data_IF_736678867043
#
_entry.id   IF_736678867043
#
_cell.length_a   1.000
_cell.length_b   1.000
_cell.length_c   1.000
_cell.angle_alpha   90.00
_cell.angle_beta   90.00
_cell.angle_gamma   90.00
#
_symmetry.space_group_name_H-M   'P 1'
#
loop_
_entity.id
_entity.type
_entity.pdbx_description
1 polymer ?
#
# COMPACT_ATOMS: atom_id res chain seq x y z
N UNK A 1 -9.77 12.82 -22.00
CA UNK A 1 -10.17 11.76 -20.74
C UNK A 1 -9.67 12.04 -19.56
N UNK A 2 -10.26 11.85 -18.38
CA UNK A 2 -10.06 12.53 -17.28
C UNK A 2 -8.94 11.93 -17.07
N UNK A 3 -7.73 12.59 -16.66
CA UNK A 3 -6.62 12.63 -16.21
C UNK A 3 -6.50 12.31 -14.72
N UNK A 4 -6.55 10.88 -14.68
CA UNK A 4 -6.49 10.31 -13.13
C UNK A 4 -5.22 11.08 -12.27
N UNK A 5 -5.72 12.47 -11.55
CA UNK A 5 -4.82 12.92 -11.08
C UNK A 5 -4.57 12.21 -9.71
N UNK A 6 -3.74 11.06 -9.52
CA UNK A 6 -3.56 10.21 -8.84
C UNK A 6 -2.33 10.59 -7.53
N UNK A 7 -2.46 11.77 -7.68
CA UNK A 7 -1.22 12.42 -6.40
C UNK A 7 -2.45 12.70 -5.60
N UNK A 8 -2.90 12.14 -4.21
CA UNK A 8 -3.62 12.68 -3.05
C UNK A 8 -1.74 13.46 -2.22
N UNK A 9 -2.51 14.49 -1.83
CA UNK A 9 -1.65 15.00 -0.64
C UNK A 9 -1.34 14.03 0.30
N UNK A 10 -0.51 14.17 1.04
CA UNK A 10 -0.68 13.37 2.60
C UNK A 10 -2.04 14.03 3.14
N UNK A 11 -2.35 15.13 3.31
CA UNK A 11 -3.12 15.26 4.10
C UNK A 11 -4.80 15.00 3.46
N UNK A 12 -4.65 14.75 1.89
CA UNK A 12 -6.24 13.94 1.30
C UNK A 12 -5.95 12.95 1.70
N UNK A 13 -4.98 12.22 1.59
CA UNK A 13 -4.81 10.13 1.64
C UNK A 13 -5.30 10.75 3.19
N UNK A 14 -4.66 10.88 4.36
CA UNK A 14 -5.46 10.77 5.43
C UNK A 14 -6.77 11.16 5.48
N UNK A 15 -6.96 12.36 5.00
CA UNK A 15 -9.05 12.38 4.96
C UNK A 15 -9.82 11.30 4.84
N UNK A 16 -8.87 10.62 3.05
CA UNK A 16 -9.98 9.60 2.57
C UNK A 16 -9.88 8.23 3.73
N UNK A 17 -8.49 8.04 3.86
CA UNK A 17 -8.43 6.56 4.83
C UNK A 17 -9.04 6.87 6.64
N UNK A 18 -9.24 7.98 7.04
CA UNK A 18 -10.21 8.75 8.05
C UNK A 18 -11.48 8.02 7.37
N UNK A 19 -11.88 7.91 6.20
CA UNK A 19 -13.36 7.92 6.27
C UNK A 19 -13.70 7.01 6.13
N UNK A 20 -13.51 5.38 5.46
CA UNK A 20 -13.13 4.38 4.99
C UNK A 20 -13.69 3.69 6.89
N UNK A 21 -14.66 2.61 6.71
CA UNK A 21 -14.98 1.54 7.77
C UNK A 21 -13.78 1.08 8.28
N UNK A 22 -13.60 -0.20 9.37
CA UNK A 22 -12.38 -0.68 10.11
C UNK A 22 -12.65 -2.27 8.63
N UNK A 23 -13.37 -2.81 8.53
CA UNK A 23 -13.34 -3.70 7.49
C UNK A 23 -12.84 -2.68 5.92
N UNK A 24 -13.20 -1.65 5.43
CA UNK A 24 -12.37 -1.50 4.45
C UNK A 24 -10.76 -0.85 4.39
N UNK A 25 -10.75 0.05 5.25
CA UNK A 25 -9.28 0.04 6.51
C UNK A 25 -8.30 -1.22 6.01
N UNK A 26 -8.75 -2.27 6.69
CA UNK A 26 -8.00 -3.65 6.76
C UNK A 26 -7.75 -4.42 5.40
N UNK A 27 -8.96 -4.40 4.64
CA UNK A 27 -8.95 -4.78 2.89
C UNK A 27 -8.21 -4.04 2.19
N UNK A 28 -7.92 -2.39 2.33
CA UNK A 28 -7.11 -1.76 1.38
C UNK A 28 -6.04 -1.85 2.03
N UNK A 29 -5.31 -2.18 3.34
CA UNK A 29 -4.32 -2.62 4.24
C UNK A 29 -3.84 -3.86 3.09
N UNK A 30 -4.56 -5.03 3.57
CA UNK A 30 -3.87 -6.04 2.71
C UNK A 30 -3.25 -5.74 1.26
N UNK A 31 -4.24 -5.35 0.61
CA UNK A 31 -4.46 -5.06 -1.21
C UNK A 31 -3.43 -4.29 -1.39
N UNK A 32 -2.41 -3.31 -0.55
CA UNK A 32 -1.28 -2.55 -0.62
C UNK A 32 -0.15 -3.13 -0.30
N UNK A 33 -0.10 -3.94 0.94
CA UNK A 33 0.70 -5.29 0.73
C UNK A 33 1.08 -6.27 -0.08
N UNK A 34 0.24 -6.81 -0.33
CA UNK A 34 0.16 -7.67 -1.70
C UNK A 34 0.63 -6.83 -2.50
N UNK A 35 0.04 -5.76 -3.03
CA UNK A 35 1.04 -5.28 -4.33
C UNK A 35 2.00 -4.50 -4.34
N UNK A 36 2.75 -3.82 -3.17
CA UNK A 36 4.24 -3.93 -3.05
C UNK A 36 4.84 -5.29 -2.97
N UNK A 37 4.78 -6.34 -2.15
CA UNK A 37 5.51 -7.24 -2.30
C UNK A 37 5.51 -8.40 -4.24
N UNK A 38 4.45 -8.05 -4.81
CA UNK A 38 4.17 -8.05 -6.57
C UNK A 38 5.45 -7.22 -7.10
N UNK A 39 5.12 -5.87 -6.94
CA UNK A 39 6.34 -5.36 -7.39
C UNK A 39 7.97 -5.60 -6.86
N UNK A 40 7.99 -5.65 -5.34
CA UNK A 40 9.29 -6.25 -5.12
C UNK A 40 9.76 -7.56 -6.28
N UNK A 41 9.28 -8.29 -6.31
CA UNK A 41 9.13 -9.46 -7.14
C UNK A 41 9.57 -9.18 -8.14
N UNK A 42 8.60 -7.97 -9.33
CA UNK A 42 9.12 -7.82 -10.21
C UNK A 42 10.51 -7.38 -10.39
N UNK A 43 10.51 -6.11 -9.96
CA UNK A 43 12.19 -5.56 -9.48
C UNK A 43 12.96 -6.52 -9.36
N UNK A 44 13.01 -7.55 -8.66
CA UNK A 44 14.12 -8.64 -8.26
C UNK A 44 14.31 -9.41 -9.80
N UNK A 45 13.31 -9.22 -10.68
CA UNK A 45 13.60 -10.26 -12.04
C UNK A 45 13.83 -9.09 -13.37
N UNK A 46 14.65 -8.03 -12.74
CA UNK A 46 14.93 -7.14 -13.92
C UNK A 46 14.30 -6.32 -14.35
N UNK A 47 12.91 -5.75 -13.87
CA UNK A 47 12.04 -4.98 -14.53
C UNK A 47 12.21 -3.38 -13.69
N UNK A 48 11.42 -2.56 -15.01
CA UNK A 48 12.00 -1.31 -14.77
C UNK A 48 12.25 -0.47 -13.63
N UNK A 49 13.59 -0.57 -12.81
CA UNK A 49 13.95 -0.44 -11.56
C UNK A 49 13.39 1.35 -11.06
N UNK A 50 13.41 2.33 -11.91
CA UNK A 50 12.79 3.65 -11.72
C UNK A 50 11.34 3.85 -11.66
N UNK A 51 10.73 2.96 -12.77
CA UNK A 51 8.96 3.01 -12.94
C UNK A 51 8.40 2.71 -11.50
N UNK A 52 9.32 1.33 -11.18
CA UNK A 52 9.10 0.88 -9.44
C UNK A 52 9.46 1.48 -8.17
N UNK A 53 10.79 2.18 -8.18
CA UNK A 53 10.81 2.66 -7.43
C UNK A 53 9.95 3.56 -6.50
N UNK A 54 9.48 4.36 -7.72
CA UNK A 54 8.79 5.31 -7.34
C UNK A 54 7.17 5.41 -6.55
N UNK A 55 6.58 3.77 -7.47
CA UNK A 55 5.52 3.02 -7.37
C UNK A 55 5.22 2.49 -5.80
N UNK A 56 6.69 1.64 -5.74
CA UNK A 56 7.13 1.18 -4.34
C UNK A 56 6.94 2.46 -3.18
N UNK A 57 7.72 3.61 -3.21
CA UNK A 57 7.66 4.62 -2.53
C UNK A 57 6.20 5.22 -1.88
N UNK A 58 5.65 5.27 -3.52
CA UNK A 58 4.08 5.50 -3.18
C UNK A 58 3.32 4.81 -2.62
N UNK A 59 3.48 3.08 -2.22
CA UNK A 59 2.66 2.18 -1.71
C UNK A 59 2.77 2.35 -0.76
N UNK A 60 4.57 2.52 -0.36
CA UNK A 60 4.95 2.06 1.28
C UNK A 60 4.60 3.42 1.87
N UNK A 61 4.25 4.78 1.60
CA UNK A 61 3.37 5.74 2.00
C UNK A 61 1.93 5.47 2.48
N UNK A 62 1.24 5.02 1.71
CA UNK A 62 -0.14 4.91 1.59
C UNK A 62 -0.02 3.68 2.95
N UNK A 63 0.51 2.17 3.06
CA UNK A 63 0.68 1.85 4.16
C UNK A 63 0.85 2.04 5.16
N UNK A 64 1.86 2.98 5.36
CA UNK A 64 2.29 3.29 6.74
C UNK A 64 0.98 4.83 7.44
N UNK A 65 0.12 5.19 6.64
CA UNK A 65 -1.03 6.01 7.00
C UNK A 65 -2.18 5.12 7.16
N UNK A 66 -2.18 3.91 6.50
CA UNK A 66 -3.00 3.33 6.90
C UNK A 66 -2.75 2.86 8.06
N UNK A 67 -1.93 2.00 9.07
CA UNK A 67 -1.56 2.05 10.07
C UNK A 67 -1.11 2.70 10.77
N UNK A 68 -1.09 4.20 10.67
CA UNK A 68 -1.55 5.48 11.90
C UNK A 68 -2.69 5.63 11.86
N UNK A 69 -4.06 5.30 11.06
CA UNK A 69 -5.39 5.60 11.13
C UNK A 69 -5.65 4.40 11.65
N UNK A 70 -5.35 3.51 11.75
CA UNK A 70 -5.97 2.11 12.00
C UNK A 70 -5.33 2.11 14.21
N UNK A 71 -4.01 2.61 14.18
CA UNK A 71 -3.29 2.63 15.31
C UNK A 71 -4.23 3.61 16.27
N UNK A 72 -4.52 5.14 15.54
CA UNK A 72 -5.67 6.36 16.07
C UNK A 72 -6.71 5.43 16.42
N UNK A 73 -7.17 3.89 15.75
CA UNK A 73 -8.62 3.72 15.94
C UNK A 73 -8.51 2.54 17.08
N UNK A 74 -7.29 2.26 17.74
CA UNK A 74 -7.16 1.43 19.15
C UNK A 74 -7.06 0.25 17.86
N UNK A 75 -6.06 -0.16 16.79
CA UNK A 75 -6.42 -1.36 15.87
C UNK A 75 -4.50 -1.37 15.76
N UNK A 76 -4.40 -2.90 15.93
CA UNK A 76 -3.00 -3.12 15.36
C UNK A 76 -3.08 -3.47 13.99
N UNK A 77 -2.98 -3.75 12.68
CA UNK A 77 -2.59 -3.70 11.28
C UNK A 77 -1.50 -5.05 11.75
N UNK A 78 -1.72 -6.68 11.61
CA UNK A 78 -0.47 -7.29 11.39
C UNK A 78 0.10 -6.88 10.10
N UNK A 79 2.04 -7.24 10.15
CA UNK A 79 2.30 -7.46 8.94
C UNK A 79 2.24 -8.59 8.33
N UNK A 80 1.66 -8.28 6.80
CA UNK A 80 1.44 -9.12 5.56
C UNK A 80 2.04 -9.28 4.44
N UNK A 81 2.73 -10.00 4.67
CA UNK A 81 3.69 -10.50 3.57
C UNK A 81 3.28 -11.83 2.66
N UNK A 82 2.91 -11.58 0.80
CA UNK A 82 2.79 -13.04 0.67
C UNK A 82 4.50 -13.36 0.44
N UNK A 83 3.95 -14.59 1.24
CA UNK A 83 5.03 -15.20 1.17
C UNK A 83 5.56 -16.03 0.17
N UNK A 84 6.86 -15.73 -0.56
CA UNK A 84 7.34 -16.61 -1.57
C UNK A 84 7.42 -17.87 -1.36
N UNK A 85 5.79 -18.57 -2.01
CA UNK A 85 5.89 -19.98 -2.23
C UNK A 85 7.35 -20.33 -2.92
N UNK A 86 7.83 -21.02 -2.03
CA UNK A 86 9.69 -21.42 -2.61
C UNK A 86 9.31 -22.36 -3.78
N UNK A 87 9.52 -22.10 -4.75
CA UNK A 87 8.75 -22.47 -6.47
C UNK A 87 9.66 -24.36 -5.98
N UNK A 88 9.07 -25.35 -5.87
CA UNK A 88 9.14 -26.57 -6.33
C UNK A 88 9.73 -27.00 -7.71
#
# INVERSE_FOLDING_TARGET
>A
MPEFITQYTPEEMAATLAALSDLELFGSYCAACGARDVLREFAARGGHAIAFGQLLYELDLGIKTMQVQAAARGQDLPDITIARRTAH
#
